data_IF_958091644830
#
_entry.id   IF_958091644830
#
_cell.length_a   1.000
_cell.length_b   1.000
_cell.length_c   1.000
_cell.angle_alpha   90.00
_cell.angle_beta   90.00
_cell.angle_gamma   90.00
#
_symmetry.space_group_name_H-M   'P 1'
#
loop_
_entity.id
_entity.type
_entity.pdbx_description
1 polymer ?
#
# COMPACT_ATOMS: atom_id res chain seq x y z
N UNK A 1 11.86 11.56 59.66
CA UNK A 1 12.46 11.54 58.01
C UNK A 1 13.53 10.55 58.09
N UNK A 2 12.97 8.99 58.27
CA UNK A 2 14.05 8.25 58.82
C UNK A 2 15.10 7.63 57.47
N UNK A 3 16.01 7.29 57.28
CA UNK A 3 16.95 6.87 56.08
C UNK A 3 15.87 5.90 55.50
N UNK A 4 15.32 4.80 56.24
CA UNK A 4 14.75 3.72 55.72
C UNK A 4 13.30 4.37 54.40
N UNK A 5 12.56 5.16 55.22
CA UNK A 5 11.26 6.18 54.17
C UNK A 5 11.65 6.62 52.90
N UNK A 6 12.60 6.72 52.83
CA UNK A 6 13.65 7.94 51.48
C UNK A 6 13.95 6.65 50.88
N UNK A 7 14.27 5.55 50.99
CA UNK A 7 15.06 4.39 49.86
C UNK A 7 13.49 3.68 49.49
N UNK A 8 12.27 3.42 49.87
CA UNK A 8 11.18 2.78 49.73
C UNK A 8 10.61 4.07 48.78
N UNK A 9 10.32 5.53 48.64
CA UNK A 9 10.00 6.17 47.98
C UNK A 9 10.92 6.55 46.58
N UNK A 10 12.15 6.71 46.66
CA UNK A 10 13.12 6.12 45.40
C UNK A 10 13.12 4.61 44.70
N UNK A 11 12.80 4.08 45.39
CA UNK A 11 12.30 2.51 44.50
C UNK A 11 10.91 2.63 44.04
N UNK A 12 10.18 2.95 44.83
CA UNK A 12 8.52 2.98 43.95
C UNK A 12 8.69 3.97 42.90
N UNK A 13 9.81 4.95 42.58
CA UNK A 13 9.81 5.97 41.62
C UNK A 13 10.59 5.34 40.32
N UNK A 14 11.46 4.77 40.90
CA UNK A 14 12.18 4.20 39.73
C UNK A 14 11.42 2.92 38.92
N UNK A 15 10.16 2.14 39.83
CA UNK A 15 10.09 0.78 39.56
C UNK A 15 8.63 1.52 38.34
N UNK A 16 8.12 2.84 38.77
CA UNK A 16 6.84 3.36 37.99
C UNK A 16 7.87 4.11 36.62
N UNK A 17 8.81 4.38 36.48
CA UNK A 17 9.65 4.59 35.22
C UNK A 17 9.87 3.42 34.35
N UNK A 18 10.36 2.35 35.29
CA UNK A 18 10.55 1.13 34.13
C UNK A 18 9.67 0.70 33.55
N UNK A 19 7.69 0.74 34.55
CA UNK A 19 6.72 0.37 33.91
C UNK A 19 6.24 1.52 33.00
N UNK A 20 6.54 2.72 32.75
CA UNK A 20 6.08 3.45 31.79
C UNK A 20 7.25 3.53 30.37
N UNK A 21 8.19 2.79 30.86
CA UNK A 21 9.42 2.58 29.64
C UNK A 21 8.62 1.25 28.91
N UNK A 22 8.14 0.01 29.61
CA UNK A 22 7.73 -1.33 29.30
C UNK A 22 6.40 -1.25 28.25
N UNK A 23 5.75 -0.04 29.38
CA UNK A 23 4.65 -0.21 28.79
C UNK A 23 4.46 0.87 27.21
N UNK A 24 5.35 1.38 27.33
CA UNK A 24 5.93 2.33 25.76
C UNK A 24 6.70 1.69 24.74
N UNK A 25 6.96 0.34 25.40
CA UNK A 25 7.75 -0.78 24.09
C UNK A 25 6.25 -1.72 24.63
N UNK A 26 5.25 -1.86 25.03
CA UNK A 26 4.05 -3.02 24.65
C UNK A 26 3.36 -2.38 24.01
N UNK A 27 3.36 -1.05 23.40
CA UNK A 27 2.39 -0.47 22.49
C UNK A 27 3.00 -0.07 21.24
N UNK A 28 4.00 -0.43 21.15
CA UNK A 28 4.75 -0.88 19.19
C UNK A 28 5.13 -2.38 18.91
N UNK A 29 4.50 -3.07 20.07
CA UNK A 29 4.47 -4.38 19.40
C UNK A 29 3.03 -5.73 19.68
N UNK A 30 1.91 -4.84 19.61
CA UNK A 30 1.14 -5.89 19.48
C UNK A 30 0.99 -7.31 18.37
N UNK A 31 1.80 -8.28 18.79
CA UNK A 31 2.16 -9.42 18.18
C UNK A 31 0.55 -9.88 17.68
N UNK A 32 0.57 -9.81 16.17
CA UNK A 32 -0.49 -10.07 15.33
C UNK A 32 -0.39 -11.78 15.86
N UNK A 33 -1.95 -12.17 15.44
CA UNK A 33 -2.26 -13.64 15.79
C UNK A 33 -1.84 -14.63 14.37
N UNK A 34 -1.37 -15.83 15.26
CA UNK A 34 -0.55 -16.81 14.04
C UNK A 34 -1.59 -16.45 13.05
N UNK A 35 -1.12 -16.48 11.76
CA UNK A 35 -1.76 -16.61 10.24
C UNK A 35 -2.50 -15.42 9.79
N UNK A 36 -2.27 -14.08 10.79
CA UNK A 36 -2.88 -12.92 10.23
C UNK A 36 -2.29 -12.35 8.95
N UNK A 37 -2.82 -12.06 8.20
CA UNK A 37 -3.17 -11.62 6.44
C UNK A 37 -3.29 -10.20 6.04
N UNK A 38 -2.24 -9.20 5.48
CA UNK A 38 -2.65 -7.97 5.44
C UNK A 38 -4.18 -8.11 3.72
N UNK A 39 -5.04 -7.47 4.19
CA UNK A 39 -6.06 -7.76 2.90
C UNK A 39 -5.49 -6.25 2.52
N UNK A 40 -5.53 -6.43 0.69
CA UNK A 40 -5.69 -5.39 0.12
C UNK A 40 -7.04 -5.31 -0.75
N UNK A 41 -7.56 -4.28 -0.80
CA UNK A 41 -8.55 -4.36 -1.92
C UNK A 41 -8.42 -3.08 -3.29
N UNK A 42 -8.83 -3.20 -4.32
CA UNK A 42 -8.72 -1.97 -5.13
C UNK A 42 -9.62 -2.04 -5.64
N UNK A 43 -10.80 -1.18 -5.11
CA UNK A 43 -11.97 -0.82 -5.61
C UNK A 43 -12.43 -0.48 -7.17
N UNK A 44 -12.22 1.11 -7.56
CA UNK A 44 -12.06 1.58 -8.73
C UNK A 44 -11.01 2.11 -9.11
N UNK A 45 -10.35 2.79 -10.26
CA UNK A 45 -9.66 3.18 -11.03
C UNK A 45 -10.73 4.73 -11.15
N UNK A 46 -9.70 6.13 -11.70
CA UNK A 46 -10.30 7.23 -12.61
C UNK A 46 -9.12 7.89 -13.26
N UNK A 47 -8.99 8.30 -14.79
CA UNK A 47 -8.79 8.98 -14.85
C UNK A 47 -7.43 8.41 -15.65
N UNK A 48 -6.97 7.52 -16.16
CA UNK A 48 -6.15 6.69 -15.98
C UNK A 48 -5.88 7.26 -17.30
N UNK A 49 -4.10 7.23 -17.86
CA UNK A 49 -3.46 7.82 -18.91
C UNK A 49 -3.47 6.66 -20.06
N UNK A 50 -3.91 7.68 -21.16
CA UNK A 50 -3.60 6.92 -22.57
C UNK A 50 -1.99 6.91 -23.10
N UNK A 51 -2.02 5.59 -23.16
CA UNK A 51 -0.30 5.32 -23.85
C UNK A 51 -0.39 5.56 -25.10
N UNK A 52 -1.23 5.80 -26.09
CA UNK A 52 -0.86 5.70 -27.18
C UNK A 52 -2.37 6.87 -28.29
N UNK A 53 -1.84 7.66 -28.20
CA UNK A 53 -2.09 8.85 -28.91
C UNK A 53 -2.47 8.50 -30.54
N UNK A 54 -3.14 7.95 -30.95
CA UNK A 54 -2.90 8.22 -32.61
C UNK A 54 -4.08 8.66 -33.19
N UNK A 55 -3.80 9.61 -34.58
CA UNK A 55 -4.59 11.01 -34.80
C UNK A 55 -6.28 10.02 -35.62
N UNK A 56 -6.19 8.72 -35.38
CA UNK A 56 -7.40 8.57 -35.90
C UNK A 56 -7.92 6.84 -35.00
N UNK A 57 -7.21 6.72 -34.07
CA UNK A 57 -8.27 5.25 -32.81
C UNK A 57 -7.76 5.57 -31.35
N UNK A 58 -9.15 6.11 -31.01
CA UNK A 58 -9.22 6.06 -29.38
C UNK A 58 -8.43 5.12 -28.68
N UNK A 59 -7.67 4.76 -28.51
CA UNK A 59 -7.12 3.54 -27.61
C UNK A 59 -7.32 3.73 -26.52
N UNK A 60 -8.19 3.13 -26.00
CA UNK A 60 -8.60 2.99 -23.83
C UNK A 60 -7.69 1.97 -23.73
N UNK A 61 -7.02 2.37 -22.60
CA UNK A 61 -6.50 1.29 -21.98
C UNK A 61 -7.44 0.00 -21.55
N UNK A 62 -6.62 -1.18 -21.62
CA UNK A 62 -6.96 -2.44 -20.62
C UNK A 62 -6.36 -2.87 -19.90
N UNK A 63 -6.79 -1.62 -18.72
CA UNK A 63 -6.00 -1.63 -16.84
C UNK A 63 -6.23 -3.06 -16.05
N UNK A 64 -4.77 -3.66 -15.92
CA UNK A 64 -4.95 -4.09 -14.43
C UNK A 64 -4.07 -4.30 -13.33
N UNK A 65 -4.48 -4.56 -12.28
CA UNK A 65 -3.89 -3.74 -11.00
C UNK A 65 -2.51 -5.07 -10.75
N UNK A 66 -1.42 -4.46 -10.32
CA UNK A 66 -0.74 -5.22 -9.61
C UNK A 66 -0.65 -5.03 -7.86
N UNK A 67 -0.80 -5.75 -6.94
CA UNK A 67 -0.46 -4.96 -5.69
C UNK A 67 1.05 -6.23 -4.81
N UNK A 68 2.20 -5.52 -4.89
CA UNK A 68 3.08 -5.80 -3.67
C UNK A 68 3.52 -5.33 -2.75
N UNK A 69 4.06 -6.56 -1.96
CA UNK A 69 4.22 -5.80 -0.39
C UNK A 69 5.63 -6.77 -0.19
N UNK A 70 6.27 -5.89 1.05
CA UNK A 70 8.02 -6.21 0.84
C UNK A 70 7.90 -6.02 2.39
N UNK A 71 8.72 -7.04 2.88
CA UNK A 71 9.40 -6.67 4.11
C UNK A 71 10.45 -6.30 4.57
N UNK A 72 11.32 -6.57 5.95
CA UNK A 72 12.59 -5.83 6.13
C UNK A 72 13.64 -6.18 5.65
N UNK A 73 13.53 -7.57 5.26
CA UNK A 73 14.66 -8.38 5.02
C UNK A 73 14.35 -8.47 3.11
N UNK A 74 13.52 -8.10 2.17
CA UNK A 74 13.19 -8.23 1.51
C UNK A 74 12.82 -9.11 0.59
N UNK A 75 11.82 -10.14 1.46
CA UNK A 75 10.83 -11.19 0.82
C UNK A 75 10.17 -10.07 0.21
N UNK A 76 9.23 -10.61 -1.26
CA UNK A 76 8.06 -9.73 -1.63
C UNK A 76 6.83 -11.23 -1.72
N UNK A 77 5.55 -10.71 -1.46
CA UNK A 77 4.57 -11.39 -2.00
C UNK A 77 3.55 -10.29 -2.85
N UNK A 78 2.45 -10.98 -3.95
CA UNK A 78 2.18 -10.18 -4.71
C UNK A 78 0.65 -11.00 -5.26
N UNK A 79 0.05 -9.92 -6.04
CA UNK A 79 -1.25 -10.53 -6.36
C UNK A 79 -1.67 -9.23 -7.80
N UNK A 80 -2.37 -10.03 -8.55
CA UNK A 80 -2.65 -9.28 -9.98
C UNK A 80 -4.02 -9.43 -9.90
N UNK A 81 -4.54 -8.21 -10.44
CA UNK A 81 -6.63 -8.70 -10.98
C UNK A 81 -6.41 -8.78 -12.15
N UNK A 82 -7.31 -9.50 -12.64
CA UNK A 82 -7.57 -9.48 -14.32
C UNK A 82 -7.40 -8.62 -14.96
N UNK A 83 -6.90 -7.95 -16.09
CA UNK A 83 -7.51 -6.80 -17.41
C UNK A 83 -9.10 -6.78 -17.42
N UNK A 84 -9.15 -5.32 -17.67
CA UNK A 84 -10.80 -4.75 -17.71
C UNK A 84 -10.06 -4.17 -19.31
N UNK A 85 -10.97 -4.51 -20.35
CA UNK A 85 -10.70 -3.90 -21.66
C UNK A 85 -11.67 -2.75 -21.67
N UNK A 86 -10.52 -1.73 -22.50
CA UNK A 86 -11.30 -0.60 -23.09
C UNK A 86 -11.52 0.45 -21.83
N UNK A 87 -11.21 0.99 -20.63
CA UNK A 87 -11.43 1.16 -19.64
C UNK A 87 -10.24 2.07 -19.04
N UNK A 88 -10.80 3.57 -18.99
CA UNK A 88 -9.75 4.53 -17.99
C UNK A 88 -10.17 4.83 -16.89
N UNK A 89 -11.54 4.58 -16.96
CA UNK A 89 -12.14 4.59 -15.18
C UNK A 89 -12.65 3.21 -14.62
N UNK A 90 -11.83 1.82 -14.90
CA UNK A 90 -12.89 0.83 -14.52
C UNK A 90 -13.05 0.56 -13.12
N UNK A 91 -14.30 -0.14 -12.65
CA UNK A 91 -14.73 -0.72 -11.74
C UNK A 91 -13.86 -2.25 -11.29
N UNK A 92 -12.67 -1.95 -10.42
CA UNK A 92 -11.68 -3.23 -10.88
C UNK A 92 -12.45 -3.94 -9.80
N UNK A 93 -12.85 -3.73 -8.46
CA UNK A 93 -13.42 -4.99 -7.37
C UNK A 93 -12.77 -6.19 -6.98
N UNK A 94 -11.17 -5.63 -6.79
CA UNK A 94 -10.17 -6.41 -6.89
C UNK A 94 -9.77 -7.00 -5.18
N UNK A 95 -9.60 -7.92 -4.95
CA UNK A 95 -9.19 -7.87 -3.50
C UNK A 95 -8.22 -9.41 -3.14
N UNK A 96 -7.46 -8.96 -2.50
CA UNK A 96 -6.14 -10.36 -2.39
C UNK A 96 -5.89 -10.22 -0.58
N UNK A 97 -5.16 -11.36 0.31
CA UNK A 97 -4.86 -11.21 1.17
C UNK A 97 -3.44 -11.85 1.61
N UNK A 98 -2.36 -10.98 1.29
CA UNK A 98 -0.99 -11.12 1.34
C UNK A 98 -0.87 -11.19 2.67
N UNK A 99 0.51 -12.85 2.75
CA UNK A 99 0.58 -13.60 3.99
C UNK A 99 2.20 -12.46 4.33
N UNK A 100 2.13 -11.17 4.41
CA UNK A 100 3.30 -10.62 5.08
C UNK A 100 1.95 -9.21 5.57
N UNK A 101 1.43 -9.37 7.12
CA UNK A 101 0.61 -8.93 7.44
C UNK A 101 1.01 -7.17 7.88
N UNK A 102 3.01 -7.00 7.96
CA UNK A 102 3.59 -5.72 8.68
C UNK A 102 4.17 -5.48 7.32
N UNK A 103 4.29 -5.29 6.60
CA UNK A 103 4.94 -5.13 5.07
C UNK A 103 5.47 -3.57 5.54
N UNK A 104 7.03 -3.54 5.23
CA UNK A 104 7.73 -2.44 5.53
C UNK A 104 7.14 -1.52 3.88
N UNK A 105 6.90 -1.74 2.77
CA UNK A 105 6.29 -1.34 1.46
C UNK A 105 5.18 -2.15 0.87
N UNK A 106 4.36 -1.14 0.75
CA UNK A 106 2.95 -1.65 -0.15
C UNK A 106 2.98 -0.90 -1.39
N UNK A 107 2.97 -1.50 -2.32
CA UNK A 107 3.21 -1.11 -3.78
C UNK A 107 1.85 -1.26 -4.77
N UNK A 108 0.85 -0.58 -5.13
CA UNK A 108 0.33 -0.84 -6.25
C UNK A 108 0.44 -0.21 -7.72
N UNK A 109 0.19 -1.38 -8.20
CA UNK A 109 0.91 -0.97 -9.90
C UNK A 109 -0.34 -0.99 -10.81
N UNK A 110 -0.34 0.35 -11.80
CA UNK A 110 -1.18 -0.18 -12.79
C UNK A 110 -0.65 -0.22 -13.59
N UNK A 111 -0.79 -1.45 -14.87
CA UNK A 111 -0.77 -1.77 -16.25
C UNK A 111 -1.50 -1.90 -17.25
N UNK A 112 -1.45 -1.39 -18.63
CA UNK A 112 -1.78 -1.24 -19.93
C UNK A 112 -1.49 -3.12 -20.49
N UNK A 113 -2.39 -3.86 -20.58
CA UNK A 113 -2.25 -4.81 -20.81
C UNK A 113 -2.21 -4.99 -22.42
N UNK A 114 -1.03 -5.46 -23.33
CA UNK A 114 -0.96 -5.41 -24.58
C UNK A 114 -0.68 -6.85 -25.05
N UNK A 115 -1.36 -6.81 -25.68
CA UNK A 115 -1.76 -8.65 -26.33
C UNK A 115 -0.65 -8.87 -27.32
N UNK A 116 0.32 -7.65 -27.61
CA UNK A 116 1.32 -8.07 -28.52
C UNK A 116 2.60 -7.67 -28.42
N UNK A 117 2.73 -5.97 -27.42
CA UNK A 117 3.87 -5.62 -26.59
C UNK A 117 3.91 -6.07 -25.47
N UNK A 118 4.89 -5.16 -24.83
CA UNK A 118 5.10 -5.51 -23.37
C UNK A 118 4.08 -4.58 -22.87
N UNK A 119 3.59 -4.79 -21.97
CA UNK A 119 2.43 -4.33 -20.99
C UNK A 119 3.40 -3.12 -20.36
N UNK A 120 2.74 -1.62 -20.54
CA UNK A 120 2.82 -0.17 -20.06
C UNK A 120 2.81 -0.19 -19.14
N UNK A 121 3.59 0.26 -17.93
CA UNK A 121 3.11 1.14 -16.74
C UNK A 121 2.32 1.56 -16.63
N UNK A 122 0.91 2.47 -16.77
CA UNK A 122 0.01 3.78 -16.41
C UNK A 122 0.96 4.34 -15.24
N UNK A 123 0.76 3.99 -14.44
CA UNK A 123 1.84 4.27 -13.45
C UNK A 123 1.17 3.41 -11.74
N UNK A 124 1.83 4.04 -10.77
CA UNK A 124 1.72 3.64 -9.84
C UNK A 124 2.10 4.41 -8.28
N UNK A 125 1.11 3.34 -7.29
CA UNK A 125 1.07 3.84 -5.87
C UNK A 125 1.60 3.44 -4.70
N UNK A 126 3.02 3.74 -4.29
CA UNK A 126 3.17 3.62 -3.01
C UNK A 126 2.77 4.23 -1.59
N UNK A 127 2.52 3.04 -1.21
CA UNK A 127 1.70 3.48 0.37
C UNK A 127 2.33 2.87 1.51
N UNK A 128 2.31 4.40 2.47
CA UNK A 128 2.62 4.00 3.67
C UNK A 128 2.23 2.33 4.55
N UNK A 129 3.48 1.87 5.28
CA UNK A 129 2.46 0.67 5.78
C UNK A 129 1.92 0.77 6.79
N UNK A 130 1.57 2.22 7.35
CA UNK A 130 0.38 2.10 8.44
C UNK A 130 -0.95 2.62 8.10
N UNK A 131 -1.33 3.16 6.35
CA UNK A 131 -2.23 2.66 5.91
C UNK A 131 -3.16 2.17 5.97
N UNK A 132 -4.49 2.43 6.35
CA UNK A 132 -5.78 1.52 6.77
C UNK A 132 -7.16 1.93 6.14
N UNK A 133 -7.81 1.60 6.13
CA UNK A 133 -9.44 1.69 5.62
C UNK A 133 -9.04 1.70 4.25
N UNK A 134 -10.71 2.68 4.06
CA UNK A 134 -10.48 3.19 2.18
C UNK A 134 -9.75 4.60 2.14
N UNK A 135 -9.06 4.82 1.06
CA UNK A 135 -8.13 6.14 0.64
C UNK A 135 -8.40 6.25 -0.80
N UNK A 136 -8.12 7.27 -1.55
CA UNK A 136 -8.06 7.28 -3.24
C UNK A 136 -5.86 7.87 -3.24
N UNK A 137 -5.52 7.09 -3.93
CA UNK A 137 -4.29 7.19 -3.97
C UNK A 137 -3.97 7.79 -5.57
N UNK A 138 -3.31 8.63 -5.79
CA UNK A 138 -2.57 9.51 -6.81
C UNK A 138 -1.48 8.64 -7.54
N UNK A 139 -1.83 8.40 -8.71
CA UNK A 139 -0.75 7.43 -9.95
C UNK A 139 0.35 8.81 -10.21
N UNK A 140 1.70 8.05 -9.35
CA UNK A 140 3.03 8.54 -9.68
C UNK A 140 3.60 8.37 -11.30
N UNK A 141 3.81 9.01 -12.42
CA UNK A 141 4.42 8.29 -13.33
C UNK A 141 5.38 7.53 -13.09
N UNK A 142 5.44 6.33 -13.53
CA UNK A 142 6.57 5.14 -13.83
C UNK A 142 7.43 5.95 -14.83
N UNK A 143 8.81 5.98 -14.28
CA UNK A 143 9.83 7.07 -15.10
C UNK A 143 9.85 5.91 -16.61
N UNK A 144 10.14 6.52 -17.47
CA UNK A 144 10.19 6.32 -18.81
C UNK A 144 9.70 7.22 -20.08
N UNK A 145 10.36 8.75 -20.15
CA UNK A 145 10.07 9.77 -21.26
C UNK A 145 8.26 10.22 -21.48
N UNK A 146 8.66 11.70 -21.52
CA UNK A 146 7.32 12.37 -22.32
C UNK A 146 6.49 13.07 -21.32
N UNK A 147 6.94 14.25 -20.83
CA UNK A 147 5.94 14.95 -20.12
C UNK A 147 4.68 16.03 -21.20
N UNK A 148 3.61 15.29 -21.47
CA UNK A 148 2.65 15.97 -21.95
C UNK A 148 1.58 15.79 -20.98
N UNK A 149 0.94 17.24 -20.83
CA UNK A 149 -0.04 17.37 -19.29
C UNK A 149 -1.40 16.81 -19.63
N UNK A 150 -1.99 16.37 -18.28
CA UNK A 150 -3.28 16.10 -18.19
C UNK A 150 -3.94 14.94 -17.66
N UNK A 151 -3.68 14.76 -16.16
CA UNK A 151 -4.91 13.34 -15.55
C UNK A 151 -3.33 12.29 -15.16
N UNK A 152 -2.48 12.37 -14.43
CA UNK A 152 -2.44 11.76 -13.17
C UNK A 152 -3.82 11.06 -12.67
N UNK A 153 -3.74 9.73 -13.29
CA UNK A 153 -5.27 8.91 -12.46
C UNK A 153 -5.11 8.43 -11.38
N UNK A 154 -6.12 8.19 -10.75
CA UNK A 154 -6.25 8.01 -9.15
C UNK A 154 -6.86 6.33 -8.83
N UNK A 155 -6.43 5.66 -7.95
CA UNK A 155 -6.89 4.74 -7.29
C UNK A 155 -7.33 4.33 -6.23
N UNK A 156 -8.40 4.06 -5.98
CA UNK A 156 -9.72 3.44 -4.77
C UNK A 156 -9.00 2.77 -4.22
N UNK A 157 -9.14 2.58 -3.42
CA UNK A 157 -8.02 1.26 -2.35
C UNK A 157 -8.60 0.87 -0.98
N UNK A 158 -8.12 -0.02 -0.15
CA UNK A 158 -9.06 -0.13 1.01
C UNK A 158 -8.36 -1.26 1.41
N UNK A 159 -7.21 -1.08 2.80
CA UNK A 159 -6.56 -1.52 3.66
C UNK A 159 -6.95 -2.00 4.41
N UNK A 160 -6.50 -3.46 5.03
CA UNK A 160 -7.37 -4.32 6.56
C UNK A 160 -6.37 -5.12 6.82
N UNK A 161 -6.21 -5.08 8.10
CA UNK A 161 -5.20 -6.15 8.56
C UNK A 161 -6.71 -7.16 9.30
#
# INVERSE_FOLDING_TARGET
MNKWEKAEDSFVDEAHEWAREAAQLNFSARALPPGSALRVCVLEAEGLPHTDWAPFKDIRPDPYVRITVFDEVGEEDDCHSRQIRNNDSPVIDFCCELALPTPVALEVQVFDHDYVTKDQILGKCDLPPSVTGATWCELRSGGGGMRTGGGSGRLKLSVSL
#
